data_IF_883871230294
#
_entry.id   IF_883871230294
#
_cell.length_a   1.000
_cell.length_b   1.000
_cell.length_c   1.000
_cell.angle_alpha   90.00
_cell.angle_beta   90.00
_cell.angle_gamma   90.00
#
_symmetry.space_group_name_H-M   'P 1'
#
loop_
_entity.id
_entity.type
_entity.pdbx_description
1 polymer ?
#
# COMPACT_ATOMS: atom_id res chain seq x y z
N UNK A 1 30.79 4.41 -19.06
CA UNK A 1 30.67 4.71 -17.71
C UNK A 1 29.56 5.88 -17.74
N UNK A 2 28.50 4.99 -17.07
CA UNK A 2 27.15 5.78 -16.95
C UNK A 2 26.85 6.71 -15.95
N UNK A 3 26.99 8.01 -15.49
CA UNK A 3 27.23 8.64 -14.73
C UNK A 3 26.09 8.52 -13.42
N UNK A 4 26.83 7.83 -12.45
CA UNK A 4 25.13 7.27 -11.62
C UNK A 4 24.60 8.49 -11.06
N UNK A 5 22.75 8.48 -11.45
CA UNK A 5 22.03 8.97 -11.12
C UNK A 5 21.81 9.92 -9.46
N UNK A 6 22.56 10.92 -8.94
CA UNK A 6 22.45 11.61 -8.29
C UNK A 6 21.16 11.00 -7.32
N UNK A 7 21.42 10.30 -6.55
CA UNK A 7 19.56 10.45 -5.68
C UNK A 7 19.61 11.47 -5.04
N UNK A 8 17.99 11.70 -5.66
CA UNK A 8 18.02 13.22 -4.51
C UNK A 8 18.04 12.67 -3.10
N UNK A 9 18.19 13.70 -2.03
CA UNK A 9 18.23 13.66 -0.99
C UNK A 9 17.10 14.39 -0.50
N UNK A 10 16.05 13.43 -0.72
CA UNK A 10 14.76 13.42 -0.12
C UNK A 10 14.95 12.32 1.17
N UNK A 11 14.26 12.84 2.28
CA UNK A 11 14.19 12.03 3.00
C UNK A 11 13.44 10.50 2.72
N UNK A 12 13.89 9.90 3.48
CA UNK A 12 12.95 8.12 2.76
C UNK A 12 11.65 8.05 3.06
N UNK A 13 11.59 8.71 4.21
CA UNK A 13 9.76 9.27 4.93
C UNK A 13 8.88 10.00 4.25
N UNK A 14 9.95 10.96 3.76
CA UNK A 14 8.76 12.00 3.08
C UNK A 14 8.72 11.51 1.81
N UNK A 15 9.57 10.68 0.96
CA UNK A 15 9.59 10.32 -0.18
C UNK A 15 8.31 9.20 -0.44
N UNK A 16 7.83 8.38 0.58
CA UNK A 16 7.16 6.92 0.82
C UNK A 16 5.49 7.92 1.38
N UNK A 17 5.58 8.64 1.79
CA UNK A 17 4.27 9.14 2.42
C UNK A 17 4.27 10.46 0.87
N UNK A 18 5.06 10.75 0.40
CA UNK A 18 4.40 10.71 -1.08
C UNK A 18 3.75 9.79 -2.21
N UNK A 19 4.71 9.12 -2.60
CA UNK A 19 4.15 7.79 -2.63
C UNK A 19 2.90 7.17 -2.43
N UNK A 20 2.62 7.01 -1.10
CA UNK A 20 1.49 6.16 -0.81
C UNK A 20 0.26 7.76 -0.88
N UNK A 21 0.25 8.81 -0.68
CA UNK A 21 -0.66 9.60 -1.16
C UNK A 21 -0.89 9.88 -2.76
N UNK A 22 0.12 9.00 -3.13
CA UNK A 22 -0.14 9.37 -4.73
C UNK A 22 -0.93 8.13 -5.29
N UNK A 23 -0.60 6.87 -4.42
CA UNK A 23 -1.60 5.79 -4.73
C UNK A 23 -3.14 5.78 -4.46
N UNK A 24 -3.23 6.48 -3.58
CA UNK A 24 -4.43 6.76 -3.07
C UNK A 24 -5.04 8.03 -3.72
N UNK A 25 -4.73 8.23 -5.04
CA UNK A 25 -4.99 9.04 -6.20
C UNK A 25 -5.04 10.67 -5.50
N UNK A 26 -4.88 11.11 -4.52
CA UNK A 26 -4.37 12.32 -4.38
C UNK A 26 -3.64 13.52 -4.94
N UNK A 27 -4.05 14.45 -5.78
CA UNK A 27 -2.91 15.05 -6.62
C UNK A 27 -1.80 15.91 -6.45
N UNK A 28 -0.96 15.86 -6.67
CA UNK A 28 0.40 17.04 -6.37
C UNK A 28 0.03 18.28 -5.21
N UNK A 29 -0.96 19.00 -5.88
CA UNK A 29 -1.67 19.84 -4.59
C UNK A 29 -2.21 19.17 -3.36
N UNK A 30 -2.86 18.32 -3.77
CA UNK A 30 -3.64 18.07 -1.98
C UNK A 30 -2.15 17.67 -2.02
N UNK A 31 -1.54 16.12 -2.09
CA UNK A 31 -0.27 15.92 -1.38
C UNK A 31 0.30 17.21 -0.95
N UNK A 32 1.05 18.12 -1.57
CA UNK A 32 1.53 19.69 -0.94
C UNK A 32 1.03 19.60 0.26
N UNK A 33 -0.44 20.27 0.61
CA UNK A 33 -1.14 20.48 1.70
C UNK A 33 -1.51 19.55 2.67
N UNK A 34 -1.55 18.29 2.05
CA UNK A 34 -1.40 17.62 3.61
C UNK A 34 -0.01 17.17 4.36
N UNK A 35 1.18 17.28 3.57
CA UNK A 35 2.13 17.33 4.21
C UNK A 35 2.51 18.00 4.93
N UNK A 36 2.12 19.70 4.49
CA UNK A 36 2.52 20.88 5.06
C UNK A 36 1.45 21.02 6.58
N UNK A 37 0.54 20.37 6.47
CA UNK A 37 -0.30 20.22 7.97
C UNK A 37 0.26 18.63 8.52
N UNK A 38 1.37 18.16 8.53
CA UNK A 38 1.87 17.33 8.65
C UNK A 38 3.14 17.76 9.84
N UNK A 39 3.32 17.78 11.17
CA UNK A 39 3.96 18.12 11.47
C UNK A 39 5.18 18.03 11.64
N UNK A 40 5.71 15.98 11.23
CA UNK A 40 6.91 15.41 11.31
C UNK A 40 7.65 15.70 9.98
N UNK A 41 6.96 16.69 8.93
CA UNK A 41 7.37 16.32 7.52
C UNK A 41 7.32 17.86 7.06
N UNK A 42 6.44 18.83 7.49
CA UNK A 42 6.61 20.25 7.32
C UNK A 42 7.85 21.08 7.34
N UNK A 43 8.62 20.98 8.09
CA UNK A 43 10.40 21.77 7.76
C UNK A 43 11.40 21.15 6.67
N UNK A 44 10.76 19.42 5.93
CA UNK A 44 11.42 19.00 5.76
C UNK A 44 10.77 18.98 4.40
N UNK A 45 9.91 19.76 3.76
CA UNK A 45 8.67 19.74 2.51
C UNK A 45 9.61 19.42 1.04
N UNK A 46 9.80 18.60 0.07
CA UNK A 46 10.39 19.13 -1.03
C UNK A 46 9.74 19.94 -1.94
N UNK A 47 10.49 20.94 -2.88
CA UNK A 47 10.04 21.32 -3.76
C UNK A 47 8.87 20.92 -4.73
N UNK A 48 7.74 21.72 -5.13
CA UNK A 48 6.71 21.22 -6.04
C UNK A 48 6.77 20.44 -7.13
N UNK A 49 8.40 20.77 -7.68
CA UNK A 49 8.71 19.72 -8.51
C UNK A 49 9.11 19.07 -8.81
N UNK A 50 9.63 18.08 -7.48
CA UNK A 50 9.51 16.88 -6.49
C UNK A 50 8.78 16.17 -6.41
N UNK A 51 7.67 16.44 -5.69
CA UNK A 51 6.44 16.02 -5.72
C UNK A 51 5.95 15.63 -7.03
N UNK A 52 5.04 16.73 -8.24
CA UNK A 52 4.88 16.64 -9.60
C UNK A 52 5.79 15.08 -10.14
N UNK A 53 7.08 15.08 -10.25
CA UNK A 53 7.70 14.23 -10.60
C UNK A 53 7.38 13.02 -9.89
N UNK A 54 7.32 12.89 -8.62
CA UNK A 54 7.55 11.49 -7.63
C UNK A 54 5.35 10.64 -8.31
N UNK A 55 4.62 11.80 -8.34
CA UNK A 55 3.71 11.54 -8.86
C UNK A 55 3.37 11.34 -9.73
N UNK A 56 4.32 11.97 -10.54
CA UNK A 56 3.69 10.87 -12.25
C UNK A 56 4.75 9.87 -12.61
N UNK A 57 5.62 9.98 -11.65
CA UNK A 57 5.90 8.37 -11.73
C UNK A 57 5.44 7.04 -11.01
N UNK A 58 4.39 7.69 -9.78
CA UNK A 58 3.67 6.54 -9.65
C UNK A 58 2.06 6.57 -10.39
N UNK A 59 2.31 7.34 -11.40
CA UNK A 59 0.78 7.52 -12.31
C UNK A 59 1.47 7.76 -14.02
N UNK A 60 2.15 6.13 -14.23
CA UNK A 60 2.50 6.29 -15.54
C UNK A 60 1.02 6.48 -16.86
N UNK A 61 1.32 6.93 -18.23
CA UNK A 61 0.29 6.62 -18.98
C UNK A 61 0.52 5.56 -18.95
N UNK A 62 -1.13 4.96 -19.59
CA UNK A 62 -1.62 3.55 -19.50
C UNK A 62 -2.31 3.98 -21.02
N UNK A 63 -1.77 3.31 -21.89
CA UNK A 63 -2.40 2.93 -23.42
C UNK A 63 -3.09 1.62 -23.58
N UNK A 64 -3.43 0.92 -22.13
CA UNK A 64 -4.63 0.20 -22.50
C UNK A 64 -5.89 0.24 -22.62
N UNK A 65 -6.16 1.80 -22.47
CA UNK A 65 -7.29 2.50 -22.84
C UNK A 65 -8.61 1.68 -21.26
N UNK A 66 -9.69 2.24 -21.51
CA UNK A 66 -10.78 1.97 -20.23
C UNK A 66 -11.22 0.44 -20.31
N UNK A 67 -11.13 -0.32 -19.05
CA UNK A 67 -11.65 -1.00 -18.89
C UNK A 67 -13.30 -1.01 -19.30
N UNK A 68 -13.99 -2.25 -19.19
CA UNK A 68 -15.62 -2.79 -19.47
C UNK A 68 -15.75 -3.74 -19.05
N UNK A 69 -16.44 -4.07 -18.02
CA UNK A 69 -17.04 -5.34 -17.73
C UNK A 69 -18.23 -6.36 -19.10
N UNK A 70 -18.80 -5.29 -19.82
CA UNK A 70 -19.22 -6.22 -21.02
C UNK A 70 -18.13 -7.03 -21.71
N UNK A 71 -16.91 -6.53 -21.70
CA UNK A 71 -15.84 -7.54 -22.63
C UNK A 71 -14.83 -7.94 -21.57
N UNK A 72 -15.38 -8.64 -20.41
CA UNK A 72 -14.70 -9.60 -19.43
C UNK A 72 -15.25 -10.67 -18.89
N UNK A 73 -14.90 -11.67 -18.70
CA UNK A 73 -15.45 -12.66 -18.07
C UNK A 73 -16.33 -12.69 -17.04
N UNK A 74 -17.41 -13.02 -16.49
CA UNK A 74 -17.83 -12.93 -15.39
C UNK A 74 -17.36 -13.12 -13.67
N UNK A 75 -16.62 -13.90 -14.14
CA UNK A 75 -15.99 -14.30 -12.94
C UNK A 75 -14.22 -13.36 -12.56
N UNK A 76 -13.89 -12.67 -13.76
CA UNK A 76 -13.13 -11.56 -13.54
C UNK A 76 -13.47 -10.25 -13.14
N UNK A 77 -14.85 -9.74 -14.16
CA UNK A 77 -15.59 -8.84 -13.47
C UNK A 77 -15.84 -9.04 -12.44
N UNK A 78 -16.55 -9.65 -11.32
CA UNK A 78 -17.13 -9.75 -10.63
C UNK A 78 -16.22 -9.84 -9.40
N UNK A 79 -14.49 -9.91 -9.57
CA UNK A 79 -13.51 -9.28 -9.39
C UNK A 79 -12.91 -7.84 -9.05
N UNK A 80 -13.13 -7.43 -9.93
CA UNK A 80 -12.67 -6.22 -10.52
C UNK A 80 -13.41 -5.18 -9.89
N UNK A 81 -14.81 -5.79 -10.05
CA UNK A 81 -16.26 -4.99 -9.79
C UNK A 81 -16.05 -4.69 -8.13
N UNK A 82 -15.64 -5.26 -7.70
CA UNK A 82 -15.72 -5.51 -5.69
C UNK A 82 -14.49 -4.47 -5.31
N UNK A 83 -13.47 -4.38 -6.05
CA UNK A 83 -12.35 -3.35 -6.00
C UNK A 83 -12.38 -2.39 -6.48
N UNK A 84 -13.17 -2.14 -7.60
CA UNK A 84 -13.73 -0.84 -8.16
C UNK A 84 -14.99 -0.02 -6.65
N UNK A 85 -15.90 -1.34 -6.70
CA UNK A 85 -16.74 -0.29 -5.52
C UNK A 85 -15.77 -0.19 -3.81
N UNK A 86 -14.78 -0.65 -3.53
CA UNK A 86 -13.68 -0.08 -2.47
C UNK A 86 -13.02 1.12 -2.80
N UNK A 87 -12.81 0.94 -4.38
CA UNK A 87 -11.94 2.30 -4.63
C UNK A 87 -12.48 3.58 -4.53
N UNK A 88 -13.93 3.55 -5.00
CA UNK A 88 -14.72 4.37 -5.23
C UNK A 88 -15.07 5.29 -4.04
N UNK A 89 -15.10 4.39 -2.89
CA UNK A 89 -15.75 4.70 -1.30
C UNK A 89 -14.55 5.39 -0.69
N UNK A 90 -13.43 4.94 -0.68
CA UNK A 90 -12.43 5.18 -0.87
C UNK A 90 -11.75 6.20 -1.17
N UNK A 91 -11.63 6.63 -2.57
CA UNK A 91 -11.54 7.67 -3.12
C UNK A 91 -12.60 9.03 -2.76
N UNK A 92 -13.86 8.72 -2.43
CA UNK A 92 -14.88 9.36 -2.52
C UNK A 92 -15.53 9.98 -3.65
N UNK A 93 -15.00 8.92 -4.94
CA UNK A 93 -15.69 8.84 -6.40
C UNK A 93 -14.91 9.87 -7.13
N UNK A 94 -13.18 10.03 -7.01
CA UNK A 94 -12.44 10.34 -7.77
C UNK A 94 -11.94 9.08 -8.12
N UNK A 95 -12.17 7.76 -8.38
CA UNK A 95 -11.70 6.63 -8.87
C UNK A 95 -12.75 5.97 -9.72
N UNK A 96 -14.02 6.21 -10.85
CA UNK A 96 -14.57 5.72 -11.13
C UNK A 96 -14.75 4.89 -12.14
N UNK A 97 -13.55 4.32 -12.18
CA UNK A 97 -13.16 3.46 -13.46
C UNK A 97 -11.62 2.65 -13.38
N UNK A 98 -11.74 2.12 -13.93
CA UNK A 98 -10.10 1.10 -14.17
C UNK A 98 -9.44 1.22 -16.12
N UNK A 99 -8.20 0.71 -16.06
CA UNK A 99 -7.69 1.02 -17.02
C UNK A 99 -7.83 -0.88 -17.19
N UNK A 100 -7.52 -1.21 -18.87
CA UNK A 100 -7.60 -2.30 -18.84
C UNK A 100 -6.06 -3.35 -18.02
N UNK A 101 -4.85 -2.34 -17.98
CA UNK A 101 -3.98 -2.98 -17.14
C UNK A 101 -3.82 -3.13 -15.88
N UNK A 102 -4.68 -1.88 -14.85
CA UNK A 102 -5.55 -2.20 -13.77
C UNK A 102 -6.16 -3.30 -13.38
N UNK A 103 -7.21 -3.33 -14.31
CA UNK A 103 -8.46 -4.40 -14.07
C UNK A 103 -7.17 -6.13 -14.22
N UNK A 104 -6.53 -5.98 -15.15
CA UNK A 104 -5.71 -7.43 -15.63
C UNK A 104 -4.70 -7.39 -14.18
N UNK A 105 -4.22 -6.46 -13.46
CA UNK A 105 -3.56 -7.13 -12.46
C UNK A 105 -3.84 -6.99 -10.90
N UNK A 106 -5.53 -6.41 -11.18
CA UNK A 106 -6.61 -6.72 -10.20
C UNK A 106 -6.34 -8.23 -9.66
N UNK A 107 -7.32 -8.59 -11.11
CA UNK A 107 -7.64 -10.23 -11.26
C UNK A 107 -6.85 -10.91 -10.67
N UNK A 108 -5.24 -10.87 -11.24
CA UNK A 108 -3.99 -11.27 -10.74
C UNK A 108 -3.90 -11.80 -9.39
N UNK A 109 -3.80 -10.69 -8.44
CA UNK A 109 -3.76 -10.16 -6.86
C UNK A 109 -4.43 -11.05 -6.16
N UNK A 110 -6.04 -10.51 -6.76
CA UNK A 110 -7.16 -11.25 -5.94
C UNK A 110 -7.58 -12.77 -6.35
N UNK A 111 -6.97 -13.60 -7.45
CA UNK A 111 -7.23 -14.69 -7.46
C UNK A 111 -5.88 -15.04 -6.43
N UNK A 112 -4.69 -15.16 -6.31
CA UNK A 112 -3.73 -15.52 -5.56
C UNK A 112 -3.81 -15.21 -4.28
N UNK A 113 -4.48 -13.98 -3.90
CA UNK A 113 -5.11 -13.81 -2.60
C UNK A 113 -6.70 -13.34 -2.32
N UNK A 114 -7.14 -14.41 -2.73
CA UNK A 114 -8.62 -13.75 -2.36
C UNK A 114 -9.30 -12.98 -1.20
N UNK A 115 -8.57 -13.32 -0.05
CA UNK A 115 -8.34 -12.76 1.05
C UNK A 115 -8.42 -11.42 1.23
N UNK A 116 -7.24 -10.79 0.28
CA UNK A 116 -6.82 -9.49 0.12
C UNK A 116 -7.48 -8.31 0.32
N UNK A 117 -7.42 -7.65 1.30
CA UNK A 117 -9.13 -6.35 0.98
C UNK A 117 -8.97 -5.75 -0.02
N UNK A 118 -10.46 -5.63 -0.48
CA UNK A 118 -10.24 -4.95 -1.65
C UNK A 118 -9.68 -3.30 -2.28
N UNK A 119 -9.99 -2.50 -1.24
CA UNK A 119 -9.13 -1.69 -1.74
C UNK A 119 -7.84 -1.30 -1.82
N UNK A 120 -6.83 -2.74 -1.33
CA UNK A 120 -6.19 -2.88 -1.09
C UNK A 120 -5.17 -3.35 -1.78
N UNK A 121 -5.90 -4.73 -2.80
CA UNK A 121 -5.70 -4.72 -3.73
C UNK A 121 -5.37 -3.92 -5.31
N UNK A 122 -6.38 -2.90 -5.20
CA UNK A 122 -6.20 -1.66 -5.73
C UNK A 122 -5.04 -0.95 -5.90
N UNK A 123 -4.59 -0.43 -4.59
CA UNK A 123 -3.36 -0.04 -4.41
C UNK A 123 -2.28 -0.30 -4.28
N UNK A 124 -2.41 -2.06 -4.66
CA UNK A 124 -0.84 -2.81 -4.53
C UNK A 124 -0.76 -2.79 -6.15
N UNK A 125 -1.68 -3.00 -7.28
CA UNK A 125 -2.32 -3.22 -7.96
C UNK A 125 -1.27 -2.12 -8.96
N UNK A 126 -2.12 -0.68 -8.79
CA UNK A 126 -1.14 0.44 -9.02
C UNK A 126 -0.23 0.69 -8.87
N UNK A 127 0.62 0.15 -7.79
CA UNK A 127 2.42 -0.09 -7.18
C UNK A 127 3.01 -0.89 -8.04
N UNK A 128 2.23 -1.80 -8.31
CA UNK A 128 2.75 -3.31 -9.51
C UNK A 128 3.52 -2.54 -10.64
N UNK A 129 1.95 -1.90 -11.52
CA UNK A 129 2.15 -1.25 -12.71
C UNK A 129 2.88 -0.10 -12.75
N UNK A 130 3.04 0.70 -11.54
CA UNK A 130 4.35 1.99 -11.96
C UNK A 130 5.44 1.62 -11.67
N UNK A 131 5.83 -0.02 -10.61
CA UNK A 131 7.07 -0.25 -10.43
C UNK A 131 7.19 -1.26 -11.77
N UNK A 132 6.88 -1.55 -12.45
CA UNK A 132 6.97 -2.17 -13.70
C UNK A 132 7.19 -1.07 -15.15
N UNK A 133 6.87 0.07 -14.86
CA UNK A 133 6.81 0.94 -15.96
C UNK A 133 7.81 1.82 -15.89
N UNK A 134 8.60 2.06 -14.25
CA UNK A 134 9.78 2.41 -14.21
C UNK A 134 10.68 1.49 -13.92
N UNK A 135 11.00 0.24 -14.25
CA UNK A 135 11.64 -0.57 -14.00
C UNK A 135 12.18 -1.11 -12.74
N UNK A 136 11.53 -0.66 -11.55
CA UNK A 136 11.53 -0.85 -10.64
C UNK A 136 11.10 -2.43 -9.75
N UNK A 137 12.21 -2.84 -8.79
CA UNK A 137 12.14 -4.08 -8.27
C UNK A 137 10.59 -4.54 -7.70
N UNK A 138 9.92 -5.39 -7.55
CA UNK A 138 8.82 -5.66 -6.75
C UNK A 138 8.97 -6.74 -5.69
N UNK A 139 10.12 -6.83 -5.43
CA UNK A 139 10.43 -8.01 -4.54
C UNK A 139 9.97 -8.12 -2.77
N UNK A 140 9.67 -6.89 -2.32
CA UNK A 140 8.93 -5.84 -1.53
C UNK A 140 7.21 -6.14 -1.21
N UNK A 141 6.78 -5.77 -2.41
CA UNK A 141 5.53 -6.32 -2.74
C UNK A 141 5.14 -7.63 -2.63
N UNK A 142 6.03 -8.33 -3.51
CA UNK A 142 5.88 -10.02 -3.92
C UNK A 142 6.19 -10.19 -2.06
N UNK A 143 7.26 -9.81 -1.14
CA UNK A 143 7.13 -10.05 0.22
C UNK A 143 5.81 -9.66 0.86
N UNK A 144 5.40 -8.78 0.86
CA UNK A 144 4.20 -8.41 1.31
C UNK A 144 3.30 -9.88 1.05
N UNK A 145 2.91 -9.78 -0.08
CA UNK A 145 2.27 -11.03 -0.77
C UNK A 145 2.07 -12.27 -0.09
N UNK A 146 3.42 -12.44 0.20
CA UNK A 146 3.76 -13.79 0.73
C UNK A 146 3.99 -13.81 2.20
N UNK A 147 3.95 -12.65 3.22
CA UNK A 147 3.59 -12.96 4.62
C UNK A 147 1.98 -12.28 4.85
N UNK A 148 1.78 -11.58 4.05
CA UNK A 148 0.40 -11.16 3.70
C UNK A 148 -0.22 -10.82 5.44
N UNK A 149 0.26 -9.59 6.00
CA UNK A 149 0.03 -9.81 7.32
C UNK A 149 -1.69 -8.87 7.47
N UNK A 150 -2.38 -8.77 6.43
CA UNK A 150 -3.60 -7.75 6.57
C UNK A 150 -4.85 -9.48 7.32
N UNK A 151 -4.44 -10.63 7.17
CA UNK A 151 -4.74 -11.58 7.59
C UNK A 151 -4.59 -11.88 9.09
N UNK A 152 -4.14 -11.53 9.76
CA UNK A 152 -4.14 -11.15 11.46
C UNK A 152 -2.53 -11.21 12.51
N UNK A 153 -3.35 -10.69 13.41
CA UNK A 153 -1.98 -10.62 14.21
C UNK A 153 -0.53 -11.45 13.83
N UNK A 154 -0.84 -12.69 13.73
CA UNK A 154 0.48 -13.52 13.69
C UNK A 154 0.85 -12.91 12.36
N UNK A 155 0.54 -13.33 11.43
CA UNK A 155 1.05 -12.95 9.92
C UNK A 155 1.25 -11.51 9.98
N UNK A 156 1.16 -10.25 10.75
CA UNK A 156 1.33 -9.41 11.17
C UNK A 156 2.69 -9.27 11.26
N UNK A 157 2.81 -9.86 12.73
CA UNK A 157 4.00 -10.07 13.52
C UNK A 157 5.09 -10.35 12.71
N UNK A 158 5.02 -12.39 12.11
CA UNK A 158 5.84 -13.04 11.26
C UNK A 158 6.61 -11.71 9.94
N UNK A 159 5.54 -10.88 9.56
CA UNK A 159 6.06 -9.87 8.69
C UNK A 159 7.12 -9.04 8.99
N UNK A 160 6.64 -8.18 10.29
CA UNK A 160 7.52 -7.43 11.19
C UNK A 160 8.69 -7.90 11.42
N UNK A 161 8.82 -9.05 11.71
CA UNK A 161 10.28 -9.71 12.37
C UNK A 161 10.98 -9.84 11.12
N UNK A 162 10.93 -10.39 9.93
CA UNK A 162 11.14 -10.44 8.65
C UNK A 162 11.65 -9.52 8.25
N UNK A 163 10.98 -8.54 8.54
CA UNK A 163 11.66 -6.89 8.10
C UNK A 163 12.65 -6.75 8.77
N UNK A 164 12.70 -6.92 10.59
CA UNK A 164 13.59 -6.56 11.08
C UNK A 164 15.02 -7.34 11.21
N UNK A 165 14.79 -8.65 10.73
CA UNK A 165 16.09 -9.56 10.03
C UNK A 165 16.55 -9.55 9.01
N UNK A 166 15.87 -8.38 8.48
CA UNK A 166 16.25 -8.18 6.83
C UNK A 166 16.42 -9.11 5.73
N UNK A 167 15.40 -10.31 6.06
CA UNK A 167 14.51 -11.02 4.92
C UNK A 167 13.67 -10.38 4.25
N UNK A 168 13.18 -9.62 4.71
CA UNK A 168 11.95 -8.84 3.62
C UNK A 168 12.02 -7.24 3.85
N UNK A 169 11.65 -6.54 2.80
CA UNK A 169 11.64 -5.34 2.58
C UNK A 169 10.96 -4.56 2.88
N UNK A 170 10.51 -3.43 3.73
CA UNK A 170 8.83 -2.83 4.37
C UNK A 170 8.33 -2.01 2.68
N UNK A 171 7.13 -2.78 2.28
CA UNK A 171 6.50 -1.65 1.40
C UNK A 171 6.33 -0.44 2.41
N UNK A 172 6.16 0.78 1.21
CA UNK A 172 6.25 2.08 1.68
C UNK A 172 4.65 2.58 2.11
N UNK A 173 3.58 1.51 2.27
CA UNK A 173 2.57 1.66 3.24
C UNK A 173 2.16 0.23 3.81
N UNK A 174 1.62 0.31 5.10
CA UNK A 174 0.89 -1.08 5.08
C UNK A 174 -0.46 -1.05 5.55
N UNK A 175 -1.18 -2.04 5.47
CA UNK A 175 -2.48 -2.17 6.28
C UNK A 175 -2.30 -3.22 7.45
N UNK A 176 -2.94 -2.35 8.49
CA UNK A 176 -3.44 -2.74 10.08
C UNK A 176 -4.75 -3.23 10.23
N UNK A 177 -5.16 -3.91 10.23
CA UNK A 177 -6.24 -4.97 10.82
C UNK A 177 -6.82 -4.95 11.92
N UNK A 178 -7.47 -4.20 12.50
CA UNK A 178 -7.89 -3.99 13.82
C UNK A 178 -9.25 -4.91 14.35
N UNK A 179 -9.22 -5.59 15.34
CA UNK A 179 -9.89 -6.25 15.94
C UNK A 179 -11.81 -5.88 15.47
N UNK A 180 -11.62 -4.96 15.68
CA UNK A 180 -13.47 -4.45 15.03
C UNK A 180 -13.43 -4.78 12.83
N UNK A 181 -12.73 -5.11 12.78
CA UNK A 181 -12.79 -5.58 11.03
C UNK A 181 -12.07 -4.18 10.38
N UNK A 182 -11.48 -3.13 11.05
CA UNK A 182 -11.70 -2.04 10.26
C UNK A 182 -10.12 -2.24 9.67
N UNK A 183 -9.74 -1.85 8.52
CA UNK A 183 -8.67 -2.03 8.14
C UNK A 183 -7.86 -0.41 7.49
N UNK A 184 -6.74 0.21 8.23
CA UNK A 184 -6.13 1.24 8.22
C UNK A 184 -5.02 1.04 7.43
N UNK A 185 -4.94 2.06 5.90
CA UNK A 185 -3.35 2.32 5.78
C UNK A 185 -2.69 3.09 6.15
N UNK A 186 -1.50 2.77 6.48
CA UNK A 186 -0.78 3.45 7.18
C UNK A 186 0.68 3.70 6.71
N UNK A 187 1.85 4.60 6.85
CA UNK A 187 2.71 5.12 5.94
C UNK A 187 3.47 3.57 6.62
N UNK A 188 4.76 3.61 6.31
CA UNK A 188 6.12 2.50 6.94
C UNK A 188 6.37 2.76 8.28
N UNK A 189 6.35 4.52 8.22
CA UNK A 189 6.69 4.63 10.16
C UNK A 189 5.71 5.48 10.75
N UNK A 190 4.45 4.62 10.51
CA UNK A 190 3.03 4.25 11.40
C UNK A 190 3.10 3.40 11.54
N UNK A 191 3.17 2.15 10.56
CA UNK A 191 3.03 0.99 10.38
C UNK A 191 3.04 -0.25 12.22
N UNK A 192 4.60 0.13 12.14
CA UNK A 192 4.93 -0.24 13.61
C UNK A 192 3.48 0.11 14.92
N UNK A 193 3.55 1.35 15.29
CA UNK A 193 2.30 2.12 15.91
C UNK A 193 0.95 1.69 15.71
N UNK A 194 0.98 1.60 14.60
CA UNK A 194 -0.49 0.60 13.70
C UNK A 194 -0.59 -0.57 14.43
N UNK A 195 -0.25 -1.46 14.39
CA UNK A 195 0.23 -2.69 14.45
C UNK A 195 0.26 -3.21 16.35
N UNK A 196 0.99 -1.78 16.94
CA UNK A 196 1.36 -2.35 18.43
C UNK A 196 -0.20 -2.06 18.77
N UNK A 197 -0.78 -0.76 18.40
CA UNK A 197 -2.44 -0.28 18.73
C UNK A 197 -3.54 -1.40 18.17
N UNK A 198 -3.09 -2.50 16.82
CA UNK A 198 -4.14 -2.92 16.97
C UNK A 198 -3.68 -4.51 17.56
N UNK A 199 -2.62 -4.98 18.25
CA UNK A 199 -2.33 -6.20 19.02
C UNK A 199 -3.15 -5.37 20.24
N UNK A 200 -2.84 -4.75 21.02
CA UNK A 200 -3.50 -4.30 22.17
C UNK A 200 -4.74 -4.37 22.45
N UNK A 201 -5.81 -3.75 20.87
CA UNK A 201 -6.79 -3.61 21.33
C UNK A 201 -7.58 -4.98 20.92
N UNK A 202 -6.98 -6.19 20.23
CA UNK A 202 -7.00 -6.90 20.40
C UNK A 202 -7.01 -8.10 21.86
N UNK A 203 -6.74 -7.49 22.54
CA UNK A 203 -6.25 -8.20 23.42
C UNK A 203 -4.71 -8.76 24.13
N UNK A 204 -3.91 -8.18 23.36
CA UNK A 204 -2.66 -8.99 23.26
C UNK A 204 -1.63 -8.75 24.25
N UNK A 205 -0.60 -9.12 24.51
CA UNK A 205 0.64 -8.37 25.73
C UNK A 205 1.71 -8.50 25.35
N UNK A 206 2.52 -7.05 25.03
CA UNK A 206 3.40 -7.36 24.85
C UNK A 206 4.85 -7.78 26.17
N UNK A 207 5.64 -8.58 25.69
CA UNK A 207 6.22 -9.44 26.75
C UNK A 207 7.64 -9.28 26.06
N UNK A 208 8.72 -8.40 26.40
CA UNK A 208 9.76 -8.05 26.07
C UNK A 208 9.32 -7.33 24.29
N UNK A 209 10.29 -7.89 23.54
CA UNK A 209 9.86 -7.07 22.40
C UNK A 209 9.02 -8.21 21.86
N UNK A 210 8.41 -9.12 22.04
CA UNK A 210 7.13 -10.04 21.32
C UNK A 210 5.84 -9.50 22.14
N UNK A 211 4.86 -9.74 20.89
CA UNK A 211 3.15 -9.58 21.13
C UNK A 211 2.83 -11.19 21.56
N UNK A 212 2.40 -11.78 22.72
CA UNK A 212 1.71 -12.74 22.96
C UNK A 212 0.49 -12.67 23.25
N UNK A 213 -0.44 -13.31 22.78
CA UNK A 213 -2.04 -13.83 22.55
C UNK A 213 -2.05 -14.28 23.55
N UNK A 214 -2.61 -13.65 24.63
CA UNK A 214 -3.07 -14.11 26.25
C UNK A 214 -3.98 -15.42 26.04
N UNK A 215 -4.93 -15.71 25.35
CA UNK A 215 -5.86 -16.48 24.68
C UNK A 215 -5.69 -17.63 24.21
N UNK A 216 -4.34 -17.35 23.35
CA UNK A 216 -3.78 -18.77 22.79
C UNK A 216 -3.74 -19.93 24.22
N UNK A 217 -4.54 -20.79 24.36
CA UNK A 217 -3.96 -21.80 25.59
C UNK A 217 -3.13 -23.13 25.02
N UNK A 218 -1.99 -22.43 25.84
CA UNK A 218 -0.94 -23.59 25.94
C UNK A 218 -1.73 -24.96 25.76
N UNK A 219 -1.10 -25.58 24.70
CA UNK A 219 -2.01 -26.97 24.66
C UNK A 219 -0.66 -27.75 24.94
#
# INVERSE_FOLDING_TARGET
>A
MTAGRRRSYLDADVEQEIRRLALHDANAPEIRRTLEQNATIKDRLPTERTIYRIVREMRPADPSGPWSPATADPQEAALVLDVLRAAIIETQGRTQGFTNAEAEQVVRLRTMRPDLPAYEAFILARDYLARRANQQPTDDLDSYLVFAPWQGPDAAEAYAEAIEQGWAQPIAYGFVRYPDGTVKCVSRAGFQDALDSALERAGWVKQGNRWVDPSAKRE
#
